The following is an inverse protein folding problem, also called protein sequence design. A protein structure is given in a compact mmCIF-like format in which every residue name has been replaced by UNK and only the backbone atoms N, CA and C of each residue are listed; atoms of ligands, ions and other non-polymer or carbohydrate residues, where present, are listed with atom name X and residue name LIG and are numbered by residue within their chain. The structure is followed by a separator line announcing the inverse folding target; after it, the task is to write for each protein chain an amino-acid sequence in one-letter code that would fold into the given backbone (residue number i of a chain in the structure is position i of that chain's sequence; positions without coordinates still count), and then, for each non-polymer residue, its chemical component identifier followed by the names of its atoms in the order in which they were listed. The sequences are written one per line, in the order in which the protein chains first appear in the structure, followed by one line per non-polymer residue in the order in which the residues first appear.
data_IF_847800049226
#
_entry.id   IF_847800049226
#
_cell.length_a   1.000
_cell.length_b   1.000
_cell.length_c   1.000
_cell.angle_alpha   90.00
_cell.angle_beta   90.00
_cell.angle_gamma   90.00
#
_symmetry.space_group_name_H-M   'P 1'
#
loop_
_entity.id
_entity.type
_entity.pdbx_description
1 polymer ?
#
# COMPACT_ATOMS: atom_id res chain seq x y z
N UNK A 1 20.88 -3.02 6.01
CA UNK A 1 19.28 -2.50 5.69
C UNK A 1 18.70 -1.80 7.08
N UNK A 2 19.38 -1.02 7.84
CA UNK A 2 18.54 -0.65 9.40
C UNK A 2 18.07 1.10 8.67
N UNK A 3 16.98 1.30 9.33
CA UNK A 3 16.36 2.37 8.61
C UNK A 3 15.52 2.49 7.45
N UNK A 4 15.76 1.36 6.56
CA UNK A 4 14.77 1.37 5.02
C UNK A 4 13.72 0.04 5.17
N UNK A 5 13.98 -0.72 6.22
CA UNK A 5 13.16 -2.40 5.52
C UNK A 5 12.04 -2.42 6.00
N UNK A 6 10.84 -2.49 5.30
CA UNK A 6 9.49 -2.81 5.86
C UNK A 6 8.93 -4.56 5.66
N UNK A 7 8.63 -4.99 6.97
CA UNK A 7 7.75 -6.12 6.53
C UNK A 7 6.22 -5.61 6.24
N UNK A 8 6.32 -6.81 4.95
CA UNK A 8 5.05 -7.03 4.49
C UNK A 8 4.07 -8.08 4.85
N UNK A 9 3.05 -7.89 5.85
CA UNK A 9 2.51 -8.87 6.24
C UNK A 9 1.00 -9.32 5.46
N UNK A 10 0.61 -10.60 5.43
CA UNK A 10 -0.67 -11.26 4.40
C UNK A 10 -1.64 -11.74 6.02
N UNK A 11 -2.70 -11.13 6.50
CA UNK A 11 -3.24 -11.67 7.60
C UNK A 11 -4.73 -10.77 7.55
N UNK A 12 -5.39 -11.60 7.81
CA UNK A 12 -7.15 -11.67 7.17
C UNK A 12 -7.98 -11.14 9.06
N UNK A 13 -7.18 -11.57 10.17
CA UNK A 13 -7.10 -11.39 11.78
C UNK A 13 -6.31 -10.76 12.32
N UNK A 14 -6.67 -9.90 13.18
CA UNK A 14 -6.23 -8.98 13.80
C UNK A 14 -4.50 -9.56 14.88
N UNK A 15 -5.36 -10.56 15.47
CA UNK A 15 -4.50 -11.14 16.71
C UNK A 15 -3.33 -11.76 15.98
N UNK A 16 -3.87 -12.44 14.83
CA UNK A 16 -2.57 -13.18 14.20
C UNK A 16 -1.46 -12.08 13.22
N UNK A 17 -1.99 -10.65 12.77
CA UNK A 17 -1.05 -9.60 12.57
C UNK A 17 -0.26 -8.93 13.31
N UNK A 18 -1.01 -8.78 14.38
CA UNK A 18 -0.08 -8.55 15.95
C UNK A 18 1.12 -9.00 16.33
N UNK A 19 0.44 -10.84 16.09
CA UNK A 19 1.60 -11.86 16.89
C UNK A 19 3.09 -12.01 15.63
N UNK A 20 2.58 -11.79 14.64
CA UNK A 20 3.74 -11.52 13.36
C UNK A 20 4.23 -10.08 13.55
N UNK A 21 3.36 -9.35 13.90
CA UNK A 21 4.31 -8.08 13.74
C UNK A 21 5.28 -7.65 14.80
N UNK A 22 4.82 -8.50 16.32
CA UNK A 22 5.62 -8.48 16.60
C UNK A 22 6.89 -9.49 17.51
N UNK A 23 6.68 -9.64 16.12
CA UNK A 23 7.76 -11.08 16.53
C UNK A 23 8.92 -10.66 16.04
N UNK A 24 8.49 -9.87 14.64
CA UNK A 24 10.02 -9.48 13.29
C UNK A 24 9.79 -7.12 14.20
N UNK A 25 9.12 -7.03 15.17
CA UNK A 25 9.25 -5.40 15.03
C UNK A 25 11.22 -4.94 15.49
N UNK A 26 12.01 -5.58 16.07
CA UNK A 26 12.75 -5.31 16.40
C UNK A 26 14.04 -5.09 15.68
N UNK A 27 13.64 -6.24 14.26
CA UNK A 27 14.64 -6.06 13.23
C UNK A 27 14.07 -5.37 11.29
N UNK A 28 12.69 -4.82 11.66
CA UNK A 28 12.15 -4.01 10.26
C UNK A 28 11.65 -2.69 10.84
N UNK A 29 11.62 -1.64 9.74
CA UNK A 29 11.51 -0.19 10.48
C UNK A 29 10.14 0.43 10.42
N UNK A 30 9.31 -0.98 9.91
CA UNK A 30 8.15 -0.69 9.54
C UNK A 30 7.05 -1.87 9.00
N UNK A 31 5.59 -1.58 9.38
CA UNK A 31 5.03 -2.76 9.52
C UNK A 31 4.12 -2.32 8.02
N UNK A 32 3.66 -3.78 7.09
CA UNK A 32 2.84 -3.05 6.33
C UNK A 32 1.82 -4.28 5.87
N UNK A 33 0.41 -3.85 5.35
CA UNK A 33 -0.43 -4.91 5.37
C UNK A 33 -1.11 -5.22 3.94
N UNK A 34 -0.82 -6.21 3.34
CA UNK A 34 -1.15 -6.81 2.12
C UNK A 34 -2.41 -6.80 1.92
N UNK A 35 -3.61 -5.65 1.30
CA UNK A 35 -4.54 -5.71 0.86
C UNK A 35 -5.02 -5.89 -0.21
N UNK A 36 -3.79 -5.99 -1.19
CA UNK A 36 -3.91 -6.06 -2.66
C UNK A 36 -3.90 -7.74 -3.52
N UNK A 37 -3.26 -8.72 -3.17
CA UNK A 37 -3.01 -10.04 -3.73
C UNK A 37 -4.35 -10.43 -3.45
N UNK A 38 -4.39 -11.37 -5.03
CA UNK A 38 -5.81 -11.65 -5.61
C UNK A 38 -5.62 -13.15 -5.45
N UNK A 39 -4.32 -13.93 -4.92
CA UNK A 39 -4.49 -15.24 -5.32
C UNK A 39 -5.08 -16.43 -4.00
N UNK A 40 -5.72 -16.72 -4.81
CA UNK A 40 -6.84 -17.83 -4.38
C UNK A 40 -6.79 -17.85 -2.52
N UNK A 41 -5.27 -18.47 -2.60
CA UNK A 41 -4.52 -18.88 -1.14
C UNK A 41 -5.12 -17.89 -0.04
N UNK A 42 -4.50 -16.43 -0.70
CA UNK A 42 -4.69 -15.23 0.18
C UNK A 42 -6.22 -14.74 0.49
N UNK A 43 -7.25 -14.62 -0.50
CA UNK A 43 -8.55 -14.69 -0.55
C UNK A 43 -9.52 -15.73 0.58
N UNK A 44 -8.82 -17.14 0.18
CA UNK A 44 -9.66 -18.16 1.43
C UNK A 44 -9.13 -18.38 2.35
N UNK A 45 -8.28 -17.41 2.75
CA UNK A 45 -7.81 -16.76 4.27
C UNK A 45 -8.28 -15.93 4.80
N UNK A 46 -9.30 -14.75 4.01
CA UNK A 46 -9.52 -13.45 4.13
C UNK A 46 -8.42 -12.75 4.41
N UNK A 47 -7.53 -12.94 3.76
CA UNK A 47 -6.08 -11.97 3.67
C UNK A 47 -6.41 -11.23 2.23
N UNK A 48 -5.00 -10.43 1.53
CA UNK A 48 -5.01 -9.64 0.52
C UNK A 48 -6.30 -9.20 0.28
N UNK A 49 -6.65 -9.35 -1.52
CA UNK A 49 -7.74 -8.73 -2.05
C UNK A 49 -9.21 -8.57 -1.24
N UNK A 50 -9.19 -10.00 -0.39
CA UNK A 50 -10.62 -10.22 0.99
C UNK A 50 -10.81 -8.78 1.54
N UNK A 51 -9.85 -8.39 2.06
CA UNK A 51 -10.17 -7.45 2.32
C UNK A 51 -10.80 -5.80 2.24
N UNK A 52 -10.46 -5.60 1.02
CA UNK A 52 -10.98 -4.57 0.35
C UNK A 52 -12.51 -4.78 -0.04
N UNK A 53 -12.68 -5.77 0.19
CA UNK A 53 -14.31 -6.45 0.25
C UNK A 53 -15.10 -6.47 1.59
N UNK A 54 -13.91 -6.43 2.91
CA UNK A 54 -14.52 -6.35 4.24
C UNK A 54 -13.73 -5.46 5.06
N UNK A 55 -14.33 -3.96 4.43
CA UNK A 55 -13.13 -2.72 5.14
C UNK A 55 -13.50 -2.95 6.78
N UNK A 56 -14.38 -3.05 7.27
CA UNK A 56 -14.83 -3.40 8.97
C UNK A 56 -13.31 -4.16 9.43
N UNK A 57 -13.25 -5.28 8.98
CA UNK A 57 -12.07 -6.20 9.10
C UNK A 57 -10.95 -5.07 8.75
N UNK A 58 -10.42 -5.31 7.79
CA UNK A 58 -9.27 -4.21 6.97
C UNK A 58 -8.90 -2.96 8.20
N UNK A 59 -9.63 -2.42 8.38
CA UNK A 59 -9.64 -0.99 9.48
C UNK A 59 -9.26 -1.62 11.20
N UNK A 60 -9.87 -2.98 10.96
CA UNK A 60 -9.63 -3.61 12.70
C UNK A 60 -8.34 -4.07 12.45
N UNK A 61 -8.00 -4.86 11.75
CA UNK A 61 -6.54 -4.80 11.76
C UNK A 61 -5.35 -3.77 11.72
N UNK A 62 -5.71 -2.62 10.63
CA UNK A 62 -4.59 -1.75 11.12
C UNK A 62 -4.35 -0.99 12.24
N UNK A 63 -6.12 -0.45 12.94
CA UNK A 63 -6.09 -0.41 14.29
C UNK A 63 -5.44 -0.84 14.99
N UNK A 64 -5.57 -2.12 15.48
CA UNK A 64 -5.06 -3.01 16.08
C UNK A 64 -3.10 -3.16 16.34
N UNK A 65 -2.77 -3.33 14.74
CA UNK A 65 -1.34 -3.36 15.16
C UNK A 65 -0.83 -1.71 15.21
N UNK A 66 -1.79 -0.73 15.09
CA UNK A 66 -1.16 0.92 15.40
C UNK A 66 -1.13 1.09 16.80
N UNK A 67 -1.92 0.98 17.16
CA UNK A 67 -2.55 0.98 18.53
C UNK A 67 -1.10 -0.04 19.34
N UNK A 68 -1.01 -1.27 19.39
CA UNK A 68 -0.06 -1.57 19.92
C UNK A 68 1.28 -1.92 19.30
N UNK A 69 1.28 -1.14 18.41
CA UNK A 69 3.23 -0.66 17.64
C UNK A 69 3.62 0.76 18.26
N UNK A 70 3.00 1.84 17.97
CA UNK A 70 3.28 2.73 18.10
C UNK A 70 3.76 3.34 19.42
N UNK A 71 3.82 2.34 20.69
CA UNK A 71 4.70 2.51 22.11
C UNK A 71 6.12 2.17 21.86
N UNK A 72 6.47 1.12 20.39
CA UNK A 72 7.64 0.76 19.96
C UNK A 72 7.67 1.53 18.61
N UNK A 73 7.55 2.61 18.26
CA UNK A 73 7.66 3.68 17.39
C UNK A 73 7.86 2.97 16.09
N UNK A 74 6.90 1.74 15.87
CA UNK A 74 7.05 1.16 14.54
C UNK A 74 5.82 1.46 13.55
N UNK A 75 5.53 2.49 12.73
CA UNK A 75 5.01 3.10 12.03
C UNK A 75 4.36 1.47 10.85
N UNK A 76 2.77 2.00 10.78
CA UNK A 76 1.83 0.77 9.66
C UNK A 76 1.60 1.47 8.50
N UNK A 77 1.66 0.18 7.20
CA UNK A 77 1.39 1.32 6.52
C UNK A 77 0.59 0.11 5.66
N UNK A 78 -0.29 0.50 4.74
CA UNK A 78 -0.83 -0.59 4.02
C UNK A 78 -0.87 -0.38 2.42
N UNK A 79 -0.62 -1.49 1.52
CA UNK A 79 -0.84 -1.64 0.12
C UNK A 79 -2.07 -2.02 -0.54
N UNK A 80 -2.92 -1.19 -0.86
CA UNK A 80 -4.21 -1.73 -1.73
C UNK A 80 -4.11 -1.74 -3.01
N UNK A 81 -5.28 -2.00 -4.11
CA UNK A 81 -5.89 -1.91 -5.25
C UNK A 81 -6.59 -0.94 -5.21
N UNK A 82 -7.02 -0.81 -6.78
CA UNK A 82 -8.20 0.45 -7.15
C UNK A 82 -9.34 -0.32 -6.83
N UNK A 83 -10.31 0.32 -6.29
CA UNK A 83 -12.04 -0.33 -6.16
C UNK A 83 -12.32 0.26 -7.27
N UNK A 84 -13.82 0.49 -7.34
CA UNK A 84 -14.48 -0.01 -8.60
C UNK A 84 -14.51 1.45 -9.42
N UNK A 85 -14.57 2.21 -8.32
CA UNK A 85 -14.77 3.89 -8.50
C UNK A 85 -13.22 4.49 -7.56
N UNK A 86 -13.19 5.77 -7.89
CA UNK A 86 -12.12 6.93 -7.59
C UNK A 86 -12.69 6.94 -6.38
N UNK A 87 -14.66 7.03 -5.72
CA UNK A 87 -14.93 7.62 -4.65
C UNK A 87 -14.74 6.65 -3.77
N UNK A 88 -15.04 5.53 -3.90
CA UNK A 88 -14.95 4.33 -3.30
C UNK A 88 -13.64 3.82 -2.62
N UNK A 89 -12.53 3.79 -3.85
CA UNK A 89 -10.88 4.01 -2.97
C UNK A 89 -10.69 4.90 -2.30
N UNK A 90 -11.04 6.09 -2.44
CA UNK A 90 -10.75 7.51 -1.77
C UNK A 90 -11.35 6.89 -0.09
N UNK A 91 -12.59 6.67 -0.32
CA UNK A 91 -13.45 6.22 0.82
C UNK A 91 -12.65 5.30 1.84
N UNK A 92 -12.13 3.68 0.89
CA UNK A 92 -11.63 2.88 1.77
C UNK A 92 -10.19 3.22 2.60
N UNK A 93 -9.26 4.59 1.67
CA UNK A 93 -8.61 5.35 2.07
C UNK A 93 -8.51 6.13 3.25
N UNK A 94 -9.55 6.89 3.55
CA UNK A 94 -10.07 7.50 4.48
C UNK A 94 -10.10 6.55 5.85
N UNK A 95 -10.62 5.73 5.83
CA UNK A 95 -11.16 4.54 6.72
C UNK A 95 -9.56 4.17 7.22
N UNK A 96 -8.56 3.84 6.28
CA UNK A 96 -7.12 3.46 6.16
C UNK A 96 -6.85 4.25 7.26
N UNK A 97 -6.41 5.70 6.94
CA UNK A 97 -6.19 6.74 7.61
C UNK A 97 -6.57 7.24 9.27
N UNK A 98 -7.88 6.83 9.58
CA UNK A 98 -8.98 6.90 10.72
C UNK A 98 -8.44 5.73 11.44
N UNK A 99 -7.86 4.81 10.98
CA UNK A 99 -7.33 3.48 11.38
C UNK A 99 -5.96 3.91 11.91
N UNK A 100 -5.43 4.64 11.55
CA UNK A 100 -3.93 4.48 12.62
C UNK A 100 -2.57 4.40 11.07
N UNK A 101 -3.09 4.34 9.87
CA UNK A 101 -2.23 4.05 8.72
C UNK A 101 -1.48 5.81 8.73
N UNK A 102 0.19 5.05 8.37
CA UNK A 102 0.78 6.12 8.53
C UNK A 102 1.50 6.17 6.87
N UNK A 103 1.70 5.39 5.82
CA UNK A 103 1.60 5.17 4.73
C UNK A 103 0.49 4.56 4.12
N UNK A 104 0.30 4.85 2.65
CA UNK A 104 -0.85 4.06 1.58
C UNK A 104 -0.16 4.15 0.42
N UNK A 105 0.03 2.41 -0.06
CA UNK A 105 0.65 2.24 -1.52
C UNK A 105 -0.86 2.23 -2.16
N UNK A 106 -0.71 2.94 -3.58
CA UNK A 106 -2.29 2.61 -4.04
C UNK A 106 -1.48 1.16 -5.78
N UNK A 107 -1.59 0.74 -5.58
CA UNK A 107 -1.53 -0.24 -7.32
C UNK A 107 -2.64 0.20 -7.82
N UNK A 108 -2.48 0.49 -9.20
CA UNK A 108 -3.39 1.32 -10.78
C UNK A 108 -4.05 0.39 -11.29
N UNK A 109 -3.87 -1.11 -10.47
CA UNK A 109 -4.98 -2.08 -10.77
C UNK A 109 -6.47 -2.26 -10.11
N UNK A 110 -7.40 -2.74 -10.39
CA UNK A 110 -8.65 -3.56 -9.84
C UNK A 110 -8.00 -4.63 -9.30
N UNK A 111 -8.79 -5.36 -8.50
CA UNK A 111 -8.52 -7.04 -7.81
C UNK A 111 -8.79 -7.83 -8.89
N UNK A 112 -10.05 -7.54 -9.79
CA UNK A 112 -9.89 -8.61 -10.97
C UNK A 112 -9.13 -8.78 -12.14
N UNK A 113 -8.39 -7.77 -12.25
CA UNK A 113 -7.34 -7.77 -13.05
C UNK A 113 -5.41 -8.42 -13.15
N UNK A 114 -5.62 -9.43 -13.70
CA UNK A 114 -4.34 -9.97 -14.14
C UNK A 114 -2.96 -8.89 -14.30
N UNK A 115 -1.84 -9.65 -14.61
CA UNK A 115 -0.80 -8.80 -14.66
C UNK A 115 -0.43 -8.03 -16.06
N UNK A 116 -1.29 -8.75 -17.09
CA UNK A 116 -1.48 -8.57 -18.41
C UNK A 116 -2.17 -7.29 -18.88
N UNK A 117 -3.59 -6.88 -18.09
CA UNK A 117 -4.40 -5.73 -18.20
C UNK A 117 -3.35 -4.69 -17.39
N UNK A 118 -3.29 -3.13 -18.50
CA UNK A 118 -2.32 -2.30 -18.18
C UNK A 118 -3.03 -1.60 -16.78
N UNK A 119 -2.25 -0.66 -15.80
CA UNK A 119 -2.66 0.38 -15.03
C UNK A 119 -3.10 1.38 -15.57
N UNK A 120 -4.28 1.26 -14.73
CA UNK A 120 -5.48 2.41 -14.94
C UNK A 120 -4.99 3.90 -14.33
N UNK A 121 -4.17 4.36 -15.06
CA UNK A 121 -3.20 5.90 -14.85
C UNK A 121 -3.86 6.72 -14.68
N UNK A 122 -5.38 6.83 -15.25
CA UNK A 122 -6.11 8.22 -14.96
C UNK A 122 -6.64 8.10 -13.61
N UNK A 123 -7.59 6.88 -13.46
CA UNK A 123 -8.08 6.76 -12.43
C UNK A 123 -7.24 6.90 -11.21
N UNK A 124 -5.60 6.18 -10.96
CA UNK A 124 -4.77 6.24 -9.96
C UNK A 124 -4.43 7.35 -10.16
N UNK A 125 -4.12 8.49 -10.95
CA UNK A 125 -3.93 10.04 -10.69
C UNK A 125 -5.28 10.63 -10.04
N UNK A 126 -6.42 10.36 -9.86
CA UNK A 126 -7.69 10.99 -9.83
C UNK A 126 -7.84 10.25 -7.93
N UNK A 127 -7.67 9.25 -8.02
CA UNK A 127 -7.52 8.47 -6.47
C UNK A 127 -6.46 9.41 -5.88
N UNK A 128 -4.92 9.27 -6.12
CA UNK A 128 -3.77 9.53 -5.57
C UNK A 128 -4.42 11.44 -5.11
N UNK A 129 -4.30 12.23 -6.41
CA UNK A 129 -4.71 13.93 -6.41
C UNK A 129 -5.33 14.07 -4.87
N UNK A 130 -6.88 13.44 -5.09
CA UNK A 130 -7.89 13.93 -4.11
C UNK A 130 -7.57 12.94 -2.37
N UNK A 131 -6.83 11.87 -2.69
CA UNK A 131 -6.11 11.10 -1.44
C UNK A 131 -4.94 12.37 -0.39
N UNK A 132 -4.34 12.96 -1.00
CA UNK A 132 -2.91 13.86 -1.32
C UNK A 132 -3.76 15.31 -0.56
N UNK A 133 -4.77 15.24 -1.78
CA UNK A 133 -6.13 16.79 -0.84
C UNK A 133 -6.16 16.55 0.68
N UNK A 134 -7.24 15.09 1.04
CA UNK A 134 -7.92 15.12 1.72
C UNK A 134 -6.94 14.74 2.88
N UNK A 135 -5.49 14.34 2.81
CA UNK A 135 -4.68 13.87 3.63
C UNK A 135 -3.28 14.15 3.60
N UNK A 136 -3.19 15.76 3.40
CA UNK A 136 -1.51 16.32 3.06
C UNK A 136 -0.51 15.63 4.01
N UNK A 137 -0.35 15.08 5.44
CA UNK A 137 0.04 14.46 5.95
C UNK A 137 0.18 13.15 5.80
N UNK A 138 -0.52 12.65 5.20
CA UNK A 138 0.20 10.67 4.73
C UNK A 138 0.67 10.77 3.78
N UNK A 139 1.51 9.95 3.40
CA UNK A 139 2.74 9.92 1.98
C UNK A 139 2.16 8.49 1.45
N UNK A 140 1.83 9.31 -0.28
CA UNK A 140 0.89 8.09 -0.54
C UNK A 140 2.36 7.99 -1.65
N UNK A 141 2.11 6.37 -1.44
CA UNK A 141 2.75 5.80 -2.81
C UNK A 141 2.44 5.71 -4.31
N UNK A 142 2.73 5.33 -5.29
CA UNK A 142 2.63 4.81 -6.45
C UNK A 142 2.87 3.55 -7.12
N UNK A 143 1.79 2.59 -7.58
CA UNK A 143 2.37 1.26 -7.95
C UNK A 143 1.73 0.83 -9.37
N UNK A 144 2.45 -0.26 -9.94
CA UNK A 144 1.55 -0.36 -11.31
C UNK A 144 2.31 0.20 -12.43
N UNK A 145 2.93 -0.20 -13.17
CA UNK A 145 3.67 -0.50 -14.40
C UNK A 145 4.34 1.23 -14.78
N UNK A 146 5.22 1.45 -13.95
CA UNK A 146 6.02 2.76 -14.12
C UNK A 146 7.14 1.54 -14.51
N UNK A 147 8.16 1.45 -15.47
CA UNK A 147 9.14 1.36 -16.19
C UNK A 147 10.60 2.26 -16.33
N UNK A 148 10.00 3.64 -16.13
CA UNK A 148 10.70 4.63 -16.23
C UNK A 148 11.00 5.64 -15.26
N UNK A 149 12.21 6.09 -14.94
CA UNK A 149 12.27 7.74 -13.91
C UNK A 149 11.53 8.59 -14.41
N UNK A 150 11.23 8.91 -15.52
CA UNK A 150 10.78 9.72 -16.15
C UNK A 150 9.21 9.72 -16.20
N UNK A 151 8.31 8.83 -16.06
CA UNK A 151 6.99 8.21 -15.89
C UNK A 151 6.46 8.45 -14.65
N UNK A 152 7.63 8.05 -13.42
CA UNK A 152 6.86 7.94 -11.75
C UNK A 152 7.20 9.49 -11.85
N UNK A 153 8.32 9.94 -11.81
CA UNK A 153 8.70 11.45 -11.24
C UNK A 153 7.52 12.52 -12.10
N UNK A 154 7.08 12.20 -13.57
CA UNK A 154 6.39 13.16 -13.43
C UNK A 154 4.72 12.54 -13.38
N UNK A 155 4.72 11.64 -12.98
CA UNK A 155 3.52 10.85 -11.93
C UNK A 155 3.18 11.53 -10.96
N UNK A 156 4.38 11.31 -9.67
CA UNK A 156 4.60 12.01 -8.67
C UNK A 156 4.14 13.62 -8.47
N UNK A 157 5.13 14.36 -9.39
CA UNK A 157 4.78 15.76 -9.24
C UNK A 157 3.53 16.28 -9.84
N UNK A 158 2.46 15.67 -10.50
CA UNK A 158 1.26 15.68 -11.00
C UNK A 158 0.31 15.26 -9.60
N UNK A 159 0.58 14.30 -8.81
CA UNK A 159 0.05 13.97 -8.27
C UNK A 159 -0.24 14.29 -6.38
N UNK A 160 1.48 14.79 -6.49
CA UNK A 160 1.75 15.10 -4.96
C UNK A 160 1.94 13.72 -4.67
N UNK A 161 2.20 12.68 -4.82
CA UNK A 161 2.36 11.43 -4.07
C UNK A 161 4.13 11.12 -4.04
N UNK A 162 4.59 10.57 -2.73
CA UNK A 162 6.16 11.56 -2.21
C UNK A 162 6.78 9.73 -2.83
N UNK A 163 6.14 8.77 -3.48
CA UNK A 163 7.43 7.91 -4.11
C UNK A 163 6.51 6.69 -4.64
N UNK A 164 7.18 5.81 -5.20
CA UNK A 164 6.68 4.53 -6.34
C UNK A 164 6.86 3.73 -5.62
N UNK A 165 6.92 2.32 -5.72
CA UNK A 165 6.85 0.94 -5.16
C UNK A 165 6.97 0.50 -6.98
N UNK A 166 8.56 -0.21 -6.91
CA UNK A 166 8.47 -0.71 -8.42
C UNK A 166 9.08 -2.61 -7.93
N UNK A 167 8.28 -3.42 -8.98
CA UNK A 167 8.56 -4.36 -8.25
C UNK A 167 8.89 -5.35 -10.09
N UNK A 168 8.16 -5.31 -10.86
CA UNK A 168 8.82 -5.94 -11.95
C UNK A 168 9.62 -5.50 -12.97
N UNK A 169 9.59 -3.90 -13.21
CA UNK A 169 10.94 -3.23 -13.65
C UNK A 169 12.33 -3.61 -12.54
N UNK A 170 12.49 -3.48 -11.34
CA UNK A 170 13.31 -3.99 -10.15
C UNK A 170 13.84 -5.03 -10.51
N UNK A 171 12.78 -6.03 -11.23
CA UNK A 171 13.34 -7.56 -11.13
C UNK A 171 14.12 -7.52 -12.53
N UNK A 172 14.30 -6.52 -13.69
CA UNK A 172 14.45 -6.74 -14.51
C UNK A 172 16.52 -5.81 -14.28
N UNK A 173 15.76 -4.45 -13.66
CA UNK A 173 16.83 -3.87 -13.84
C UNK A 173 17.11 -2.73 -12.59
N UNK A 174 18.10 -3.53 -11.27
CA UNK A 174 17.88 -2.31 -10.28
C UNK A 174 18.30 -0.95 -10.35
N UNK A 175 18.73 -0.94 -11.47
CA UNK A 175 19.43 0.74 -11.68
C UNK A 175 18.77 1.55 -11.73
N UNK A 176 16.92 1.52 -12.56
CA UNK A 176 16.15 2.33 -12.32
C UNK A 176 16.32 3.40 -10.98
N UNK A 177 16.82 2.37 -9.63
CA UNK A 177 17.02 3.27 -8.63
C UNK A 177 17.88 4.19 -8.28
N UNK A 178 18.95 4.38 -9.35
CA UNK A 178 20.33 5.14 -8.97
C UNK A 178 19.59 6.35 -9.58
N UNK A 179 20.39 7.18 -9.29
CA UNK A 179 19.89 8.85 -9.49
C UNK A 179 20.86 9.07 -10.96
N UNK A 180 20.50 9.72 -11.64
CA UNK A 180 20.89 9.87 -13.23
C UNK A 180 22.19 10.81 -12.68
N UNK A 181 22.99 9.73 -13.82
CA UNK A 181 24.81 10.67 -14.07
C UNK A 181 24.42 12.25 -13.98
#
# INVERSE_FOLDING_TARGET
ERGKLVCQLGSGEPDLALAAALHVHQDVDAIDLNMGCPKKFSVSGGMGSALLSDPERAFRIIRTLTENLSSKGIPVSAKIRLLKDVSSTVAFIAGLVEAGAKAIAVHGRQVSDDCTVPARWSMLREVIKEAVHRFPHIPFLLNGDFYTRDEFVSFMRDTGARGVLLARPALFNTSIFCKPS
#
